data_IF_248891595013
#
_entry.id   IF_248891595013
#
_cell.length_a   1.000
_cell.length_b   1.000
_cell.length_c   1.000
_cell.angle_alpha   90.00
_cell.angle_beta   90.00
_cell.angle_gamma   90.00
#
_symmetry.space_group_name_H-M   'P 1'
#
loop_
_entity.id
_entity.type
_entity.pdbx_description
1 polymer ?
#
# COMPACT_ATOMS: atom_id res chain seq x y z
N UNK A 1 -18.31 -19.93 -27.12
CA UNK A 1 -19.00 -18.85 -25.82
C UNK A 1 -17.53 -17.64 -26.59
N UNK A 2 -17.33 -16.91 -26.95
CA UNK A 2 -17.29 -15.74 -27.24
C UNK A 2 -16.96 -14.94 -25.81
N UNK A 3 -16.09 -15.05 -25.11
CA UNK A 3 -15.93 -13.59 -24.18
C UNK A 3 -15.47 -12.21 -25.27
N UNK A 4 -16.11 -11.48 -24.21
CA UNK A 4 -15.79 -9.92 -24.50
C UNK A 4 -15.13 -9.67 -23.80
N UNK A 5 -13.98 -9.51 -24.01
CA UNK A 5 -13.27 -9.32 -22.84
C UNK A 5 -12.51 -7.43 -22.82
N UNK A 6 -13.26 -6.53 -21.84
CA UNK A 6 -13.32 -5.42 -21.97
C UNK A 6 -13.78 -4.22 -22.73
N UNK A 7 -15.41 -4.17 -22.56
CA UNK A 7 -15.96 -3.17 -22.66
C UNK A 7 -15.53 -1.77 -21.55
N UNK A 8 -15.53 -0.84 -22.24
CA UNK A 8 -15.03 0.46 -21.33
C UNK A 8 -16.77 0.90 -20.67
N UNK A 9 -17.41 0.44 -19.74
CA UNK A 9 -18.48 0.73 -19.16
C UNK A 9 -18.72 2.15 -18.34
N UNK A 10 -19.62 2.93 -18.57
CA UNK A 10 -19.58 4.27 -17.96
C UNK A 10 -19.98 3.92 -16.92
N UNK A 11 -19.48 4.80 -15.76
CA UNK A 11 -19.34 4.79 -14.58
C UNK A 11 -21.11 4.70 -13.46
N UNK A 12 -21.91 5.01 -14.40
CA UNK A 12 -23.34 4.75 -13.97
C UNK A 12 -23.90 3.16 -14.19
N UNK A 13 -22.92 2.61 -15.37
CA UNK A 13 -23.52 1.02 -15.48
C UNK A 13 -22.46 0.09 -15.00
N UNK A 14 -22.01 0.42 -13.40
CA UNK A 14 -20.97 -0.45 -13.45
C UNK A 14 -21.31 -1.79 -12.27
N UNK A 15 -22.97 -1.34 -12.15
CA UNK A 15 -23.57 -2.53 -11.27
C UNK A 15 -23.34 -3.66 -11.69
N UNK A 16 -23.62 -5.23 -11.20
CA UNK A 16 -23.88 -6.14 -11.71
C UNK A 16 -25.19 -6.92 -12.34
N UNK A 17 -24.89 -7.32 -12.92
CA UNK A 17 -26.52 -7.94 -13.47
C UNK A 17 -27.05 -7.00 -14.08
N UNK A 18 -27.05 -5.56 -14.65
CA UNK A 18 -27.61 -4.82 -15.92
C UNK A 18 -26.98 -5.51 -17.36
N UNK A 19 -28.94 -5.64 -17.85
CA UNK A 19 -28.61 -5.75 -19.12
C UNK A 19 -28.42 -4.93 -20.12
N UNK A 20 -27.54 -4.87 -21.13
CA UNK A 20 -26.84 -4.00 -21.99
C UNK A 20 -27.27 -4.23 -23.41
N UNK A 21 -27.71 -3.64 -24.31
CA UNK A 21 -27.36 -3.63 -25.58
C UNK A 21 -26.07 -3.41 -25.94
N UNK A 22 -25.13 -4.21 -26.84
CA UNK A 22 -24.04 -3.71 -27.31
C UNK A 22 -24.25 -3.80 -29.05
N UNK A 23 -24.19 -3.08 -29.67
CA UNK A 23 -23.89 -2.67 -31.24
C UNK A 23 -22.68 -3.24 -32.09
N UNK A 24 -22.71 -3.86 -32.69
CA UNK A 24 -20.75 -4.01 -33.36
C UNK A 24 -21.17 -4.21 -34.31
N UNK A 25 -20.75 -3.85 -35.80
CA UNK A 25 -20.72 -4.02 -37.51
C UNK A 25 -22.26 -3.93 -37.48
N UNK A 26 -23.14 -3.15 -37.08
CA UNK A 26 -24.46 -3.22 -37.26
C UNK A 26 -25.56 -4.22 -36.88
N UNK A 27 -24.94 -5.07 -36.18
CA UNK A 27 -25.41 -6.43 -34.85
C UNK A 27 -25.73 -5.76 -33.72
N UNK A 28 -26.92 -6.10 -33.52
CA UNK A 28 -26.73 -6.09 -31.45
C UNK A 28 -26.95 -7.25 -31.11
N UNK A 29 -26.27 -6.62 -29.80
CA UNK A 29 -26.03 -8.50 -28.90
C UNK A 29 -26.64 -7.92 -27.51
N UNK A 30 -27.60 -8.89 -27.15
CA UNK A 30 -27.93 -8.58 -25.62
C UNK A 30 -26.73 -9.34 -24.60
N UNK A 31 -26.05 -8.43 -23.77
CA UNK A 31 -25.09 -8.75 -22.80
C UNK A 31 -24.85 -8.36 -21.05
N UNK A 32 -24.89 -9.32 -20.27
CA UNK A 32 -25.23 -8.78 -19.20
C UNK A 32 -23.50 -8.32 -18.42
N UNK A 33 -23.96 -7.43 -17.65
CA UNK A 33 -22.35 -7.12 -16.94
C UNK A 33 -22.36 -8.45 -15.85
N UNK A 34 -21.44 -8.39 -15.52
CA UNK A 34 -20.97 -9.26 -14.31
C UNK A 34 -19.83 -8.73 -13.29
N UNK A 35 -19.41 -9.16 -12.40
CA UNK A 35 -18.75 -8.56 -11.41
C UNK A 35 -17.30 -9.57 -11.88
N UNK A 36 -16.05 -9.05 -12.39
CA UNK A 36 -15.11 -9.82 -12.09
C UNK A 36 -14.63 -10.84 -11.17
N UNK A 37 -14.13 -11.70 -11.04
CA UNK A 37 -14.31 -12.41 -9.43
C UNK A 37 -13.01 -12.00 -8.52
N UNK A 38 -12.41 -11.57 -9.47
CA UNK A 38 -11.90 -10.25 -8.39
C UNK A 38 -12.15 -9.18 -7.59
N UNK A 39 -13.07 -8.54 -8.36
CA UNK A 39 -14.09 -7.59 -7.65
C UNK A 39 -15.16 -8.02 -7.11
N UNK A 40 -15.75 -9.30 -7.42
CA UNK A 40 -16.53 -10.25 -6.60
C UNK A 40 -15.62 -10.59 -5.22
N UNK A 41 -14.62 -10.95 -5.19
CA UNK A 41 -14.07 -10.83 -3.94
C UNK A 41 -12.81 -9.92 -2.87
N UNK A 42 -12.71 -8.88 -3.51
CA UNK A 42 -12.55 -7.43 -2.84
C UNK A 42 -14.33 -6.60 -2.87
N UNK A 43 -15.05 -7.01 -3.05
CA UNK A 43 -16.78 -6.49 -2.52
C UNK A 43 -17.40 -7.46 -1.45
N UNK A 44 -16.81 -8.62 -1.16
CA UNK A 44 -16.93 -9.53 -0.28
C UNK A 44 -16.78 -9.28 1.02
N UNK A 45 -15.15 -9.05 0.81
CA UNK A 45 -14.43 -8.85 1.97
C UNK A 45 -14.68 -7.28 2.62
N UNK A 46 -15.01 -6.38 1.84
CA UNK A 46 -15.22 -5.02 2.59
C UNK A 46 -17.04 -5.26 2.89
N UNK A 47 -17.77 -6.34 2.69
CA UNK A 47 -18.92 -6.59 3.07
C UNK A 47 -18.57 -6.95 4.78
N UNK A 48 -17.84 -8.58 4.56
CA UNK A 48 -17.36 -8.98 5.87
C UNK A 48 -17.19 -8.16 7.06
N UNK A 49 -16.22 -6.77 6.55
CA UNK A 49 -15.34 -5.63 7.64
C UNK A 49 -16.59 -5.07 7.79
N UNK A 50 -17.44 -4.54 7.35
CA UNK A 50 -18.89 -3.90 7.45
C UNK A 50 -19.27 -4.88 8.70
N UNK A 51 -20.30 -6.08 8.30
CA UNK A 51 -20.28 -6.90 9.31
C UNK A 51 -19.95 -7.02 10.73
N UNK A 52 -18.66 -7.27 10.52
CA UNK A 52 -17.97 -7.04 11.90
C UNK A 52 -17.92 -5.69 12.85
N UNK A 53 -17.85 -4.86 11.74
CA UNK A 53 -18.02 -3.22 12.39
C UNK A 53 -19.29 -3.33 13.10
N UNK A 54 -20.46 -3.50 12.41
CA UNK A 54 -21.98 -3.88 12.98
C UNK A 54 -22.25 -4.87 14.09
N UNK A 55 -21.96 -5.51 13.93
CA UNK A 55 -21.86 -6.44 15.41
C UNK A 55 -20.79 -6.32 16.32
N UNK A 56 -20.05 -5.46 16.31
CA UNK A 56 -19.11 -4.77 17.27
C UNK A 56 -19.96 -3.15 17.92
N UNK A 57 -20.24 -2.41 16.97
CA UNK A 57 -21.47 -1.29 17.34
C UNK A 57 -22.79 -2.04 18.07
N UNK A 58 -23.52 -3.17 17.76
CA UNK A 58 -24.72 -3.56 18.73
C UNK A 58 -24.10 -4.11 19.88
N UNK A 59 -23.23 -4.86 19.73
CA UNK A 59 -22.54 -5.34 21.45
C UNK A 59 -22.72 -3.97 22.48
N UNK A 60 -21.83 -2.83 21.84
CA UNK A 60 -21.56 -1.97 23.01
C UNK A 60 -22.85 -1.22 23.00
N UNK A 61 -23.90 -1.11 22.11
CA UNK A 61 -25.49 -0.44 21.98
C UNK A 61 -26.25 -1.29 23.46
N UNK A 62 -26.39 -2.78 22.90
CA UNK A 62 -27.31 -3.39 23.64
C UNK A 62 -26.20 -4.77 24.39
N UNK A 63 -26.82 -5.40 25.42
CA UNK A 63 -26.48 -6.39 26.29
C UNK A 63 -26.97 -7.75 25.76
N UNK A 64 -27.00 -7.56 24.28
CA UNK A 64 -26.99 -9.16 23.66
C UNK A 64 -26.26 -9.27 22.83
N UNK A 65 -26.17 -10.70 23.08
CA UNK A 65 -24.49 -11.39 22.45
C UNK A 65 -25.47 -12.25 20.99
N UNK A 66 -26.70 -12.63 21.01
CA UNK A 66 -27.07 -13.44 20.45
C UNK A 66 -27.55 -12.89 18.45
N UNK A 67 -27.70 -11.60 18.27
CA UNK A 67 -27.52 -11.11 17.03
C UNK A 67 -25.91 -10.75 16.78
N UNK A 68 -24.98 -9.81 17.77
CA UNK A 68 -23.97 -9.78 17.16
C UNK A 68 -23.27 -11.35 16.85
N UNK A 69 -23.21 -12.30 17.20
CA UNK A 69 -22.86 -13.53 17.07
C UNK A 69 -23.31 -13.86 15.56
N UNK A 70 -24.53 -13.50 15.31
CA UNK A 70 -25.27 -14.03 13.54
C UNK A 70 -24.47 -13.40 12.95
N UNK A 71 -25.03 -12.19 12.96
CA UNK A 71 -23.55 -11.16 11.97
C UNK A 71 -22.16 -11.75 11.85
N UNK A 72 -21.65 -12.24 12.98
CA UNK A 72 -20.45 -12.60 12.43
C UNK A 72 -19.88 -13.55 11.78
N UNK A 73 -20.96 -14.53 12.07
CA UNK A 73 -20.97 -16.00 11.39
C UNK A 73 -21.44 -15.49 9.68
N UNK A 74 -22.10 -14.53 9.61
CA UNK A 74 -22.38 -14.08 8.08
C UNK A 74 -21.25 -13.60 8.01
N UNK A 75 -20.52 -13.02 8.68
CA UNK A 75 -19.21 -12.18 8.01
C UNK A 75 -18.22 -13.29 7.97
N UNK A 76 -18.28 -14.23 8.65
CA UNK A 76 -16.25 -15.53 8.45
C UNK A 76 -17.30 -16.09 7.39
N UNK A 77 -18.52 -16.47 6.50
CA UNK A 77 -19.40 -16.53 5.48
C UNK A 77 -18.94 -16.49 4.10
N UNK A 78 -18.44 -14.68 4.56
CA UNK A 78 -18.36 -13.92 3.18
C UNK A 78 -16.99 -13.93 3.15
N UNK A 79 -15.89 -14.15 3.98
CA UNK A 79 -14.44 -14.14 4.42
C UNK A 79 -13.90 -14.82 5.20
N UNK A 80 -13.50 -16.04 5.00
CA UNK A 80 -13.35 -17.25 5.49
C UNK A 80 -11.76 -16.69 6.38
N UNK A 81 -10.89 -15.79 5.49
CA UNK A 81 -9.45 -15.32 6.36
C UNK A 81 -10.32 -13.94 6.93
N UNK A 82 -11.34 -13.67 7.14
CA UNK A 82 -11.29 -11.96 8.60
C UNK A 82 -10.63 -12.65 10.02
N UNK A 83 -9.72 -13.11 10.05
CA UNK A 83 -9.39 -13.42 11.10
C UNK A 83 -10.28 -12.50 12.76
N UNK A 84 -9.59 -11.14 12.32
CA UNK A 84 -10.53 -10.49 13.40
C UNK A 84 -12.02 -10.48 13.52
N UNK A 85 -13.05 -11.26 12.91
CA UNK A 85 -14.36 -11.64 12.91
C UNK A 85 -14.39 -13.48 13.68
N UNK A 86 -13.37 -13.68 13.40
CA UNK A 86 -13.13 -15.18 14.10
C UNK A 86 -12.73 -14.92 15.65
N UNK A 87 -12.00 -13.93 16.05
CA UNK A 87 -11.36 -13.59 17.20
C UNK A 87 -13.00 -12.67 17.99
N UNK A 88 -13.62 -11.90 17.30
CA UNK A 88 -15.23 -11.26 17.97
C UNK A 88 -15.92 -12.04 18.45
N UNK A 89 -16.30 -13.11 17.44
CA UNK A 89 -17.05 -14.33 17.74
C UNK A 89 -16.83 -15.32 18.55
N UNK A 90 -15.69 -15.11 18.93
CA UNK A 90 -15.00 -16.56 19.79
C UNK A 90 -14.95 -15.85 20.88
N UNK A 91 -15.00 -14.48 21.12
CA UNK A 91 -14.65 -13.57 22.91
C UNK A 91 -16.22 -13.91 22.93
N UNK A 92 -17.44 -13.62 22.02
CA UNK A 92 -18.19 -13.78 22.14
C UNK A 92 -19.34 -14.89 22.58
N UNK A 93 -18.83 -15.79 22.12
CA UNK A 93 -19.44 -17.20 21.92
C UNK A 93 -18.51 -17.92 23.77
N UNK A 94 -17.50 -17.72 23.91
CA UNK A 94 -16.95 -17.82 25.59
C UNK A 94 -17.57 -17.12 26.31
N UNK A 95 -18.15 -15.72 26.09
CA UNK A 95 -19.09 -14.91 27.49
C UNK A 95 -20.79 -15.67 27.25
N UNK A 96 -21.09 -16.36 26.30
CA UNK A 96 -22.19 -17.30 26.61
C UNK A 96 -22.18 -18.83 27.21
N UNK A 97 -20.41 -18.52 27.65
CA UNK A 97 -19.97 -20.22 27.96
C UNK A 97 -20.41 -21.43 27.03
N UNK A 98 -20.12 -21.43 25.68
CA UNK A 98 -20.36 -21.70 24.33
C UNK A 98 -18.80 -22.40 24.15
N UNK A 99 -18.08 -22.37 25.10
CA UNK A 99 -16.57 -22.85 24.71
C UNK A 99 -16.13 -23.56 23.97
N UNK A 100 -16.64 -24.98 23.75
CA UNK A 100 -16.37 -26.16 22.76
C UNK A 100 -16.65 -25.30 21.47
N UNK A 101 -17.70 -24.29 21.30
CA UNK A 101 -17.93 -23.83 20.02
C UNK A 101 -16.56 -22.54 19.90
N UNK A 102 -16.54 -21.61 21.03
CA UNK A 102 -15.45 -21.04 20.53
C UNK A 102 -14.04 -21.88 20.38
N UNK A 103 -13.59 -22.83 21.19
CA UNK A 103 -12.31 -23.43 20.81
C UNK A 103 -12.31 -24.33 19.11
N UNK A 104 -13.65 -24.62 19.08
CA UNK A 104 -13.69 -25.18 17.24
C UNK A 104 -13.10 -24.28 16.63
N UNK A 105 -13.94 -23.25 16.80
CA UNK A 105 -13.72 -21.65 15.94
C UNK A 105 -12.39 -21.23 15.97
N UNK A 106 -11.60 -20.88 16.89
CA UNK A 106 -9.87 -20.63 16.98
C UNK A 106 -9.12 -22.01 16.06
N UNK A 107 -9.46 -22.96 16.59
CA UNK A 107 -8.56 -24.11 15.55
C UNK A 107 -8.85 -24.21 14.22
N UNK A 108 -10.05 -23.50 13.83
CA UNK A 108 -9.99 -23.54 12.42
C UNK A 108 -9.31 -22.39 11.83
N UNK A 109 -9.35 -21.18 12.97
CA UNK A 109 -8.43 -20.02 12.37
C UNK A 109 -6.93 -20.38 12.20
N UNK A 110 -6.26 -21.01 12.86
CA UNK A 110 -5.14 -21.67 13.06
C UNK A 110 -4.81 -22.31 11.90
N UNK A 111 -5.62 -23.10 11.44
CA UNK A 111 -5.53 -23.95 9.81
C UNK A 111 -5.56 -23.19 8.90
N UNK A 112 -6.45 -21.95 8.84
CA UNK A 112 -6.54 -20.97 7.70
C UNK A 112 -5.47 -19.75 7.57
N UNK A 113 -4.79 -19.63 9.12
CA UNK A 113 -3.66 -18.49 9.28
C UNK A 113 -3.26 -19.64 10.54
N UNK A 114 -1.98 -20.45 10.12
CA UNK A 114 -1.11 -20.81 11.04
C UNK A 114 -0.75 -19.73 12.09
N UNK A 115 0.13 -18.08 11.25
CA UNK A 115 0.54 -17.29 11.95
C UNK A 115 -0.48 -17.09 12.91
N UNK A 116 -1.18 -16.63 12.73
CA UNK A 116 -2.70 -15.91 13.80
C UNK A 116 -2.31 -16.22 15.20
N UNK A 117 -1.48 -15.13 15.85
CA UNK A 117 -0.94 -15.14 17.07
C UNK A 117 -2.70 -15.22 18.14
N UNK A 118 -3.49 -14.32 17.60
CA UNK A 118 -4.50 -14.27 18.63
C UNK A 118 -5.47 -15.69 18.84
N UNK A 119 -5.59 -16.19 18.10
CA UNK A 119 -6.28 -17.35 17.47
C UNK A 119 -5.42 -18.55 19.05
N UNK A 120 -4.42 -18.44 18.73
CA UNK A 120 -3.86 -19.53 19.50
C UNK A 120 -3.76 -19.08 21.28
N UNK A 121 -3.25 -17.61 21.69
CA UNK A 121 -3.95 -16.91 22.56
C UNK A 121 -5.27 -17.07 23.46
N UNK A 122 -6.01 -16.64 22.24
CA UNK A 122 -7.94 -17.29 22.63
C UNK A 122 -7.86 -18.66 22.99
N UNK A 123 -7.24 -19.72 22.37
CA UNK A 123 -7.50 -21.04 22.71
C UNK A 123 -6.75 -20.91 24.20
N UNK A 124 -5.39 -20.76 24.52
CA UNK A 124 -5.22 -20.74 25.56
C UNK A 124 -6.17 -20.50 27.01
N UNK A 125 -6.81 -19.41 26.81
CA UNK A 125 -7.74 -18.79 27.37
C UNK A 125 -8.95 -19.78 27.53
N UNK A 126 -9.71 -20.17 26.35
CA UNK A 126 -10.57 -21.07 26.08
C UNK A 126 -10.65 -22.39 27.16
N UNK A 127 -9.00 -23.29 26.93
CA UNK A 127 -8.54 -23.90 27.45
C UNK A 127 -8.40 -23.79 29.34
N UNK A 128 -8.03 -22.98 29.55
CA UNK A 128 -8.20 -22.13 30.62
C UNK A 128 -9.74 -22.42 31.50
N UNK A 129 -10.12 -22.20 30.80
CA UNK A 129 -11.57 -21.85 31.19
C UNK A 129 -12.54 -23.12 31.45
N UNK A 130 -11.71 -24.29 30.99
CA UNK A 130 -12.07 -25.73 30.95
C UNK A 130 -11.78 -26.36 31.51
N UNK A 131 -10.51 -25.68 32.20
CA UNK A 131 -10.08 -26.53 33.17
C UNK A 131 -9.09 -27.47 32.74
N UNK A 132 -8.69 -27.24 31.36
CA UNK A 132 -7.32 -28.13 30.11
C UNK A 132 -6.56 -27.47 30.31
N UNK A 133 -5.30 -27.14 31.67
CA UNK A 133 -4.48 -26.57 31.88
C UNK A 133 -3.08 -26.99 31.02
N UNK A 134 -3.01 -28.28 30.01
CA UNK A 134 -2.04 -28.77 29.78
C UNK A 134 -2.60 -28.49 28.10
N UNK A 135 -3.00 -27.98 27.62
CA UNK A 135 -3.76 -27.84 26.35
C UNK A 135 -3.60 -26.41 26.46
N UNK A 136 -3.70 -25.70 27.46
CA UNK A 136 -3.76 -23.91 27.51
C UNK A 136 -2.10 -23.53 27.55
N UNK A 137 -1.41 -24.21 28.43
CA UNK A 137 -0.34 -23.96 28.39
C UNK A 137 1.12 -24.36 26.90
N UNK A 138 0.52 -25.72 26.45
CA UNK A 138 0.78 -25.29 24.89
C UNK A 138 0.36 -24.76 24.03
N UNK A 139 -0.70 -24.35 23.60
CA UNK A 139 -1.09 -22.78 22.73
C UNK A 139 -0.78 -21.86 23.47
N UNK A 140 -0.16 -21.89 24.69
CA UNK A 140 0.70 -20.20 25.13
C UNK A 140 1.83 -20.10 24.42
N UNK A 141 2.67 -21.38 24.77
CA UNK A 141 3.67 -21.66 24.04
C UNK A 141 3.94 -21.66 22.75
N UNK A 142 3.21 -21.77 22.21
CA UNK A 142 3.08 -21.65 20.36
C UNK A 142 2.44 -20.14 19.93
N UNK A 143 1.89 -19.70 20.68
CA UNK A 143 1.78 -18.11 20.81
C UNK A 143 2.86 -16.91 20.97
N UNK A 144 3.71 -17.13 22.30
CA UNK A 144 4.89 -17.07 22.62
C UNK A 144 5.97 -17.27 21.31
N UNK A 145 6.41 -18.32 21.16
CA UNK A 145 7.03 -18.62 20.03
C UNK A 145 6.89 -18.11 18.59
N UNK A 146 5.46 -17.29 18.19
CA UNK A 146 4.90 -16.48 17.12
C UNK A 146 5.71 -15.51 17.12
N UNK A 147 5.33 -15.09 18.40
CA UNK A 147 5.26 -13.67 18.75
C UNK A 147 7.07 -13.34 18.32
N UNK A 148 8.05 -14.29 19.39
CA UNK A 148 9.27 -13.92 18.94
C UNK A 148 9.56 -14.22 17.29
N UNK A 149 8.96 -15.32 16.70
CA UNK A 149 9.15 -15.02 15.03
C UNK A 149 9.15 -13.53 14.13
N UNK A 150 7.71 -13.45 15.15
CA UNK A 150 7.36 -12.22 14.45
C UNK A 150 8.25 -11.45 14.48
N UNK A 151 8.97 -11.03 16.06
CA UNK A 151 9.66 -9.65 16.20
C UNK A 151 10.70 -10.07 15.52
N UNK A 152 11.81 -11.02 15.31
CA UNK A 152 13.13 -11.53 14.81
C UNK A 152 12.80 -10.85 13.49
N UNK A 153 11.69 -11.48 12.68
CA UNK A 153 11.00 -11.08 11.16
C UNK A 153 11.13 -9.53 11.09
N UNK A 154 10.13 -8.54 11.63
CA UNK A 154 10.33 -7.63 11.43
C UNK A 154 11.87 -7.09 12.05
N UNK A 155 12.78 -7.48 12.72
CA UNK A 155 14.22 -6.73 12.85
C UNK A 155 14.83 -7.46 11.96
N UNK A 156 14.87 -8.31 11.22
CA UNK A 156 15.68 -8.46 10.53
C UNK A 156 15.30 -7.40 8.93
N UNK A 157 14.13 -7.74 8.74
CA UNK A 157 13.54 -6.37 8.01
C UNK A 157 13.94 -5.13 8.04
N UNK A 158 13.77 -4.50 9.03
CA UNK A 158 14.64 -3.16 9.21
C UNK A 158 15.82 -3.13 9.39
N UNK A 159 16.71 -3.82 9.72
CA UNK A 159 18.05 -4.29 9.88
C UNK A 159 18.63 -4.18 8.10
N UNK A 160 18.18 -4.58 7.32
CA UNK A 160 18.15 -4.46 6.13
C UNK A 160 17.74 -3.51 5.28
N UNK A 161 16.64 -3.19 5.49
CA UNK A 161 15.92 -1.89 5.05
C UNK A 161 17.51 -0.66 5.57
N UNK A 162 17.78 -0.85 6.51
CA UNK A 162 18.67 0.09 7.14
C UNK A 162 20.45 0.41 6.38
N UNK A 163 20.67 -0.91 5.81
CA UNK A 163 21.72 -1.02 4.93
C UNK A 163 21.28 -0.84 3.94
N UNK A 164 20.11 -1.20 3.32
CA UNK A 164 20.33 -0.62 1.72
C UNK A 164 19.93 0.58 1.33
N UNK A 165 19.38 1.45 2.60
CA UNK A 165 19.22 2.96 2.27
C UNK A 165 20.73 3.50 3.01
N UNK A 166 21.64 2.56 4.16
CA UNK A 166 23.09 3.37 4.10
C UNK A 166 24.13 2.60 2.53
N UNK A 167 23.74 1.93 2.28
CA UNK A 167 24.46 1.43 1.01
C UNK A 167 24.17 2.30 -0.43
N UNK A 168 22.79 2.59 -0.58
CA UNK A 168 22.73 4.07 -1.61
C UNK A 168 22.98 5.14 -1.29
N UNK A 169 22.93 5.67 -0.04
CA UNK A 169 24.08 6.93 0.72
C UNK A 169 25.35 7.00 0.37
N UNK A 170 25.77 5.85 0.23
CA UNK A 170 27.16 5.65 -0.27
C UNK A 170 27.65 5.80 -1.31
N UNK A 171 26.33 5.25 -2.57
CA UNK A 171 26.41 4.94 -3.80
C UNK A 171 26.52 6.49 -4.57
N UNK A 172 25.68 7.23 -3.99
CA UNK A 172 25.22 8.64 -4.48
C UNK A 172 26.84 9.42 -3.95
N UNK A 173 27.28 9.04 -2.78
CA UNK A 173 28.44 10.40 -2.35
C UNK A 173 29.85 9.77 -3.44
N UNK A 174 29.71 8.33 -3.63
CA UNK A 174 30.90 8.23 -4.56
C UNK A 174 30.81 8.82 -5.63
N UNK A 175 29.29 9.02 -6.37
CA UNK A 175 29.09 9.41 -7.60
C UNK A 175 29.15 11.15 -7.15
N UNK A 176 28.83 11.64 -6.37
CA UNK A 176 29.39 12.95 -5.87
C UNK A 176 30.68 13.63 -6.18
N UNK A 177 31.40 12.78 -5.82
CA UNK A 177 33.10 12.65 -5.80
C UNK A 177 33.34 12.40 -7.36
N UNK A 178 32.94 11.67 -8.41
CA UNK A 178 33.12 10.95 -9.63
C UNK A 178 33.04 12.79 -10.55
N UNK A 179 31.51 13.37 -10.04
CA UNK A 179 31.04 14.50 -10.85
C UNK A 179 32.16 16.04 -10.65
N UNK A 180 32.16 15.50 -9.12
CA UNK A 180 33.54 16.99 -8.55
C UNK A 180 34.93 16.45 -9.66
N UNK A 181 35.33 15.39 -9.39
CA UNK A 181 36.15 14.82 -10.60
C UNK A 181 35.87 15.68 -11.96
N UNK A 182 35.45 15.38 -12.24
CA UNK A 182 34.69 15.32 -13.95
C UNK A 182 34.91 17.40 -14.01
N UNK A 183 34.15 17.63 -13.13
CA UNK A 183 34.16 19.48 -12.98
C UNK A 183 35.74 20.35 -12.93
N UNK A 184 36.52 19.30 -12.35
CA UNK A 184 37.32 19.71 -12.40
C UNK A 184 38.39 20.42 -13.84
N UNK A 185 38.52 19.74 -14.71
CA UNK A 185 38.49 19.02 -15.76
C UNK A 185 37.50 20.39 -16.51
N UNK A 186 36.64 19.63 -16.58
CA UNK A 186 35.33 20.60 -17.18
C UNK A 186 34.04 21.12 -16.53
N UNK A 187 34.39 22.05 -16.17
CA UNK A 187 33.32 23.04 -14.92
C UNK A 187 31.85 22.96 -15.50
N UNK A 188 32.23 23.43 -17.45
CA UNK A 188 30.43 23.14 -17.76
C UNK A 188 30.09 22.02 -18.29
N UNK A 189 30.81 20.54 -17.85
CA UNK A 189 29.70 19.49 -18.45
C UNK A 189 29.02 19.29 -17.77
N UNK A 190 27.84 19.06 -18.70
CA UNK A 190 26.58 18.84 -18.54
C UNK A 190 26.10 17.23 -17.87
N UNK A 191 26.95 16.21 -17.96
CA UNK A 191 26.13 15.39 -17.37
C UNK A 191 26.72 15.49 -15.67
N UNK A 192 28.10 15.94 -15.53
CA UNK A 192 28.36 15.90 -13.78
C UNK A 192 27.77 17.21 -13.45
N UNK A 193 26.93 18.39 -13.76
CA UNK A 193 25.99 19.24 -13.17
C UNK A 193 25.36 19.22 -13.29
N UNK A 194 24.32 18.30 -14.13
CA UNK A 194 23.04 17.94 -14.14
C UNK A 194 22.73 16.68 -13.16
N UNK A 195 23.67 16.15 -12.95
CA UNK A 195 23.85 14.80 -12.70
C UNK A 195 24.29 14.84 -10.61
N UNK A 196 24.65 16.15 -10.10
CA UNK A 196 24.82 16.50 -9.16
C UNK A 196 23.78 17.37 -8.31
N UNK A 197 23.15 18.07 -9.36
CA UNK A 197 21.95 19.02 -8.94
C UNK A 197 20.78 17.70 -8.48
N UNK A 198 21.01 16.62 -9.59
CA UNK A 198 19.91 15.39 -9.28
C UNK A 198 20.35 14.70 -7.52
N UNK A 199 21.61 14.58 -7.74
CA UNK A 199 21.68 13.65 -6.64
C UNK A 199 21.56 14.97 -5.00
N UNK A 200 22.15 16.07 -5.51
CA UNK A 200 21.45 16.74 -4.18
C UNK A 200 20.14 17.25 -3.92
N UNK A 201 19.27 17.31 -4.84
CA UNK A 201 17.94 17.45 -4.81
C UNK A 201 17.28 15.86 -3.88
N UNK A 202 17.70 14.92 -4.64
CA UNK A 202 17.24 13.43 -3.91
C UNK A 202 18.06 13.25 -2.35
N UNK A 203 18.97 14.25 -2.14
CA UNK A 203 19.39 13.48 -0.38
C UNK A 203 19.17 15.05 0.10
N UNK A 204 18.64 15.94 -0.28
CA UNK A 204 17.99 16.84 0.27
C UNK A 204 19.27 17.84 0.81
N UNK A 205 19.79 18.15 -0.26
CA UNK A 205 20.93 19.08 -0.39
C UNK A 205 20.92 19.87 -1.15
N UNK A 206 19.49 20.98 -1.26
CA UNK A 206 18.85 21.64 -1.69
C UNK A 206 19.48 23.10 -2.21
N UNK A 207 20.43 23.35 -0.90
CA UNK A 207 21.19 24.67 -1.56
C UNK A 207 22.46 24.54 -2.43
N UNK A 208 23.10 23.47 -2.48
CA UNK A 208 24.48 22.45 -3.35
C UNK A 208 23.79 22.06 -4.18
N UNK A 209 22.61 22.32 -4.62
CA UNK A 209 21.75 21.61 -6.14
C UNK A 209 21.87 22.97 -7.10
N UNK A 210 21.79 24.27 -6.28
CA UNK A 210 21.55 25.21 -7.10
C UNK A 210 22.64 25.83 -8.31
N UNK A 211 24.03 25.41 -7.88
CA UNK A 211 24.90 26.50 -8.85
C UNK A 211 25.15 25.40 -10.07
N UNK A 212 25.11 23.58 -9.55
CA UNK A 212 25.61 22.85 -10.89
C UNK A 212 24.27 22.98 -12.00
N UNK A 213 22.88 23.03 -11.70
CA UNK A 213 21.56 23.31 -12.77
C UNK A 213 21.34 24.69 -12.82
N UNK A 214 22.18 26.02 -12.08
CA UNK A 214 22.15 27.19 -12.92
C UNK A 214 23.43 26.91 -14.12
N UNK A 215 24.46 26.67 -13.73
CA UNK A 215 25.56 25.92 -14.62
C UNK A 215 24.99 25.38 -16.22
N UNK A 216 23.88 24.26 -15.89
CA UNK A 216 23.55 23.41 -16.96
C UNK A 216 22.51 24.29 -18.36
N UNK A 217 21.66 25.05 -17.45
CA UNK A 217 20.70 26.24 -18.05
C UNK A 217 21.75 26.96 -19.04
N UNK A 218 22.29 27.47 -18.45
CA UNK A 218 23.46 28.99 -18.93
C UNK A 218 24.24 28.42 -20.01
N UNK A 219 24.34 27.17 -19.99
CA UNK A 219 25.74 26.68 -21.17
C UNK A 219 24.21 25.78 -22.22
N UNK A 220 23.04 25.30 -21.88
CA UNK A 220 22.10 24.18 -22.65
C UNK A 220 20.80 25.26 -22.41
N UNK A 221 20.52 26.09 -22.88
CA UNK A 221 19.31 26.69 -22.47
C UNK A 221 18.41 25.85 -23.28
N UNK A 222 18.41 25.09 -23.83
CA UNK A 222 17.01 24.55 -24.31
C UNK A 222 16.94 22.90 -23.80
N UNK A 223 17.94 22.30 -22.38
CA UNK A 223 17.16 21.66 -21.60
C UNK A 223 16.78 21.57 -20.70
N UNK A 224 15.75 21.36 -20.87
CA UNK A 224 13.62 21.37 -20.54
C UNK A 224 14.21 20.68 -18.96
N UNK A 225 14.70 19.50 -18.70
CA UNK A 225 14.66 18.77 -17.84
C UNK A 225 15.50 19.36 -16.56
N UNK A 226 16.20 20.32 -17.01
CA UNK A 226 17.50 21.27 -15.99
C UNK A 226 17.02 21.88 -15.25
N UNK A 227 15.80 22.71 -15.86
CA UNK A 227 14.61 23.86 -15.59
C UNK A 227 13.81 23.00 -14.58
N UNK A 228 13.17 22.07 -15.08
CA UNK A 228 12.50 20.85 -13.74
C UNK A 228 13.11 20.82 -12.37
N UNK A 229 14.17 20.22 -12.52
CA UNK A 229 14.78 19.96 -11.58
C UNK A 229 15.68 21.53 -10.53
N UNK A 230 15.79 22.67 -11.10
CA UNK A 230 15.88 23.61 -10.62
C UNK A 230 14.88 24.42 -10.32
N UNK A 231 13.56 24.18 -10.96
CA UNK A 231 12.25 24.64 -10.45
C UNK A 231 11.87 23.88 -9.05
N UNK A 232 11.69 22.68 -9.14
CA UNK A 232 12.23 21.58 -8.01
C UNK A 232 12.61 21.46 -6.77
N UNK A 233 14.03 22.00 -7.02
CA UNK A 233 14.79 22.74 -5.42
C UNK A 233 14.73 24.06 -5.39
N UNK A 234 13.93 25.00 -6.03
CA UNK A 234 13.68 26.08 -5.55
C UNK A 234 12.32 25.85 -4.38
N UNK A 235 11.33 25.34 -5.08
CA UNK A 235 10.26 24.61 -4.50
C UNK A 235 10.57 24.37 -2.81
N UNK A 236 11.40 23.13 -3.05
CA UNK A 236 12.29 22.62 -1.56
C UNK A 236 12.42 23.63 -0.79
N UNK A 237 13.23 24.82 -1.18
CA UNK A 237 13.69 25.88 -0.45
C UNK A 237 12.58 26.99 -0.10
N UNK A 238 11.43 26.52 -0.73
CA UNK A 238 10.19 27.88 -0.08
C UNK A 238 10.03 28.83 -1.37
N UNK A 239 10.87 28.82 -2.01
CA UNK A 239 11.25 30.36 -2.93
C UNK A 239 10.46 30.10 -4.19
N UNK A 240 9.12 30.47 -3.93
CA UNK A 240 8.24 30.01 -5.03
C UNK A 240 7.98 30.58 -6.32
N UNK A 241 8.44 32.20 -5.90
CA UNK A 241 8.97 33.04 -7.49
C UNK A 241 9.87 32.80 -8.37
N UNK A 242 11.41 32.23 -7.58
CA UNK A 242 12.08 31.27 -8.12
C UNK A 242 11.53 30.29 -9.26
N UNK A 243 11.05 29.72 -8.38
CA UNK A 243 10.46 28.18 -8.57
C UNK A 243 9.51 28.35 -9.80
N UNK A 244 8.25 29.71 -10.00
CA UNK A 244 7.47 29.79 -10.75
C UNK A 244 8.42 30.01 -12.09
N UNK A 245 9.36 31.01 -11.73
CA UNK A 245 10.09 31.74 -13.30
C UNK A 245 10.93 30.61 -13.90
N UNK A 246 11.29 29.92 -13.11
CA UNK A 246 12.16 28.71 -13.86
C UNK A 246 11.18 27.82 -14.57
N UNK A 247 10.36 27.59 -13.94
CA UNK A 247 9.15 26.39 -14.54
C UNK A 247 8.47 27.25 -15.97
N UNK A 248 8.41 28.02 -16.14
CA UNK A 248 7.84 29.03 -17.05
C UNK A 248 9.17 29.25 -18.34
N UNK A 249 10.22 28.96 -17.82
CA UNK A 249 11.33 29.28 -18.93
C UNK A 249 11.63 27.18 -19.63
N UNK A 250 11.62 26.90 -18.61
CA UNK A 250 11.37 25.52 -18.60
C UNK A 250 10.21 25.31 -19.50
N UNK A 251 9.16 25.52 -19.61
CA UNK A 251 7.71 25.05 -20.55
C UNK A 251 8.23 25.67 -21.91
N UNK A 252 9.01 27.08 -21.72
CA UNK A 252 9.04 27.47 -23.71
C UNK A 252 10.55 27.07 -24.33
N UNK A 253 11.58 26.35 -22.99
CA UNK A 253 12.37 25.27 -23.71
C UNK A 253 12.21 23.77 -23.88
N UNK A 254 11.14 23.30 -23.20
CA UNK A 254 10.33 22.15 -23.93
C UNK A 254 9.62 22.70 -24.66
N UNK A 255 8.79 23.31 -25.27
CA UNK A 255 7.82 23.82 -25.82
C UNK A 255 8.44 24.13 -27.56
N UNK A 256 9.56 24.84 -27.42
CA UNK A 256 10.88 25.21 -28.45
C UNK A 256 11.28 23.74 -29.07
N UNK A 257 11.63 22.70 -28.16
CA UNK A 257 11.67 21.47 -28.93
C UNK A 257 11.37 20.57 -28.75
N UNK A 258 10.29 20.68 -28.64
CA UNK A 258 8.51 19.72 -28.91
C UNK A 258 9.16 18.47 -27.64
N UNK A 259 9.74 18.64 -26.69
CA UNK A 259 9.75 17.71 -25.77
C UNK A 259 8.56 17.80 -24.38
N UNK A 260 7.39 16.48 -24.44
CA UNK A 260 6.64 16.88 -24.08
C UNK A 260 7.11 16.17 -22.41
N UNK A 261 7.84 15.36 -21.98
CA UNK A 261 8.06 14.92 -20.94
C UNK A 261 8.03 16.21 -19.57
N UNK A 262 8.32 17.41 -19.41
CA UNK A 262 8.60 18.02 -18.40
C UNK A 262 7.25 18.70 -18.48
N UNK A 263 6.50 18.97 -19.27
CA UNK A 263 4.83 19.21 -19.91
C UNK A 263 4.12 18.57 -18.97
N UNK A 264 4.32 17.62 -18.55
CA UNK A 264 3.33 16.34 -17.68
C UNK A 264 3.56 16.88 -16.16
N UNK A 265 4.36 16.90 -15.60
CA UNK A 265 4.81 17.76 -14.54
C UNK A 265 4.59 19.13 -13.80
#
# INVERSE_FOLDING_TARGET
>A
NKVISLAYIHKEHRSPDIDLEVTIENKTFKVKTCLLPFYQSQTRKDHSKRLLTQALQIYKEQDDLDRPIAILRESIELDAKNAEAYEALGVFLSKQDKLDEAISLMKRLTEINPKEIMARTNLSVYYMKQGRIEDAEIEKGEATALQFEQLIEKNMAKKLKKKEEEQKKKEMEERVGMFKKVLEIDPKDQVANFGLGSIYLETGRYQEGLEPLKTVIEAYQDYSAAYLLLGKTWEKLSNKEEAIETYKKGIAAASKKGDLMPLKD
#
